data_IF_384508667478
#
_entry.id   IF_384508667478
#
_cell.length_a   1.000
_cell.length_b   1.000
_cell.length_c   1.000
_cell.angle_alpha   90.00
_cell.angle_beta   90.00
_cell.angle_gamma   90.00
#
_symmetry.space_group_name_H-M   'P 1'
#
loop_
_entity.id
_entity.type
_entity.pdbx_description
1 polymer ?
#
# COMPACT_ATOMS: atom_id res chain seq x y z
N UNK A 1 -1.00 13.45 -5.21
CA UNK A 1 -1.89 13.39 -4.71
C UNK A 1 -2.39 14.71 -3.55
N UNK A 2 -1.16 15.34 -2.77
CA UNK A 2 -1.19 16.98 -2.53
C UNK A 2 -2.24 17.90 -3.64
N UNK A 3 -1.38 17.56 -5.05
CA UNK A 3 -1.89 18.54 -5.67
C UNK A 3 -3.53 18.35 -6.61
N UNK A 4 -3.96 16.84 -6.30
CA UNK A 4 -5.19 16.38 -6.69
C UNK A 4 -6.29 16.27 -5.14
N UNK A 5 -5.61 16.17 -4.57
CA UNK A 5 -7.01 15.86 -3.44
C UNK A 5 -7.77 16.86 -3.68
N UNK A 6 -7.75 18.24 -3.91
CA UNK A 6 -8.93 18.62 -3.90
C UNK A 6 -10.04 18.35 -5.22
N UNK A 7 -9.75 17.53 -5.78
CA UNK A 7 -10.76 17.06 -6.67
C UNK A 7 -11.32 15.45 -6.44
N UNK A 8 -11.05 14.77 -5.28
CA UNK A 8 -11.68 13.94 -4.48
C UNK A 8 -13.04 13.70 -4.28
N UNK A 9 -14.03 14.79 -3.75
CA UNK A 9 -15.19 14.80 -3.77
C UNK A 9 -15.98 14.83 -5.39
N UNK A 10 -15.23 15.08 -6.49
CA UNK A 10 -15.99 15.33 -8.10
C UNK A 10 -15.71 13.69 -8.15
N UNK A 11 -14.85 12.60 -8.16
CA UNK A 11 -14.66 11.59 -8.35
C UNK A 11 -15.34 10.77 -8.06
N UNK A 12 -16.02 10.74 -6.88
CA UNK A 12 -17.08 10.43 -5.66
C UNK A 12 -18.18 10.41 -6.84
N UNK A 13 -18.72 11.59 -6.75
CA UNK A 13 -19.84 12.16 -7.46
C UNK A 13 -20.05 11.70 -8.89
N UNK A 14 -18.65 11.80 -9.93
CA UNK A 14 -18.38 10.32 -11.05
C UNK A 14 -19.35 9.04 -10.71
N UNK A 15 -18.88 8.50 -9.24
CA UNK A 15 -18.73 7.18 -9.36
C UNK A 15 -20.19 6.91 -9.05
N UNK A 16 -20.97 7.98 -8.11
CA UNK A 16 -22.63 8.01 -8.27
C UNK A 16 -22.78 8.04 -9.64
N UNK A 17 -22.60 9.07 -10.29
CA UNK A 17 -23.19 9.53 -11.66
C UNK A 17 -23.61 8.03 -12.45
N UNK A 18 -21.94 7.22 -12.59
CA UNK A 18 -21.99 6.02 -13.61
C UNK A 18 -22.42 4.44 -12.70
N UNK A 19 -23.34 4.73 -11.50
CA UNK A 19 -23.38 3.70 -11.06
C UNK A 19 -22.05 2.86 -10.47
N UNK A 20 -20.87 3.25 -10.12
CA UNK A 20 -20.25 2.54 -9.65
C UNK A 20 -20.04 2.15 -8.35
N UNK A 21 -19.93 1.04 -7.73
CA UNK A 21 -20.27 0.67 -6.25
C UNK A 21 -19.04 0.90 -5.55
N UNK A 22 -17.75 1.16 -5.83
CA UNK A 22 -17.09 1.21 -4.58
C UNK A 22 -16.04 2.82 -5.56
N UNK A 23 -15.44 3.28 -4.30
CA UNK A 23 -13.98 4.23 -5.14
C UNK A 23 -13.06 3.69 -3.84
N UNK A 24 -11.66 3.86 -4.17
CA UNK A 24 -10.53 3.45 -3.66
C UNK A 24 -9.95 4.42 -3.31
N UNK A 25 -9.90 5.27 -2.31
CA UNK A 25 -8.72 6.30 -1.87
C UNK A 25 -7.26 5.19 -1.82
N UNK A 26 -6.35 5.51 -2.87
CA UNK A 26 -4.50 4.98 -2.82
C UNK A 26 -4.16 6.23 -2.85
N UNK A 27 -3.17 6.07 -1.77
CA UNK A 27 -1.96 7.07 -1.64
C UNK A 27 -1.21 6.83 -2.44
N UNK A 28 -0.74 8.26 -3.11
CA UNK A 28 0.83 8.31 -3.78
C UNK A 28 1.86 7.43 -3.31
N UNK A 29 2.21 6.70 -3.70
CA UNK A 29 3.41 5.75 -3.34
C UNK A 29 4.70 5.96 -3.61
N UNK A 30 5.65 6.28 -2.84
CA UNK A 30 7.00 6.71 -3.09
C UNK A 30 8.27 6.07 -2.07
N UNK A 31 9.31 5.78 -3.30
CA UNK A 31 10.31 4.65 -2.26
C UNK A 31 11.63 5.23 -1.68
N UNK A 32 12.30 4.63 -1.42
CA UNK A 32 13.54 5.41 -0.85
C UNK A 32 13.27 5.91 0.42
N UNK A 33 14.52 6.79 0.73
CA UNK A 33 14.02 7.48 2.23
C UNK A 33 13.09 9.13 1.86
N UNK A 34 12.60 9.26 0.78
CA UNK A 34 12.15 10.00 0.54
C UNK A 34 12.58 10.46 -0.63
N UNK A 35 13.85 10.89 -1.04
CA UNK A 35 14.34 11.43 -1.85
C UNK A 35 14.49 10.29 -3.16
N UNK A 36 14.67 10.65 -4.54
CA UNK A 36 14.63 10.41 -5.65
C UNK A 36 15.58 9.33 -5.24
N UNK A 37 15.34 8.07 -5.56
CA UNK A 37 16.07 6.82 -5.82
C UNK A 37 17.05 6.84 -7.00
N UNK A 38 16.57 7.03 -8.29
CA UNK A 38 17.26 7.19 -9.29
C UNK A 38 16.70 8.59 -10.18
N UNK A 39 17.21 9.05 -11.75
CA UNK A 39 16.56 9.72 -12.62
C UNK A 39 14.80 9.50 -12.80
N UNK A 40 14.25 8.27 -12.88
CA UNK A 40 13.42 7.62 -13.80
C UNK A 40 12.46 7.70 -12.72
N UNK A 41 12.51 7.54 -11.50
CA UNK A 41 11.35 7.62 -9.90
C UNK A 41 11.27 9.03 -9.57
N UNK A 42 9.79 9.29 -10.48
CA UNK A 42 8.70 10.78 -10.52
C UNK A 42 8.39 11.04 -9.00
N UNK A 43 7.93 9.95 -8.40
CA UNK A 43 7.04 10.05 -7.29
C UNK A 43 7.98 10.74 -5.61
N UNK A 44 8.24 11.25 -4.91
CA UNK A 44 9.08 11.67 -3.94
C UNK A 44 7.66 11.93 -2.61
N UNK A 45 8.22 12.66 -1.69
CA UNK A 45 7.31 11.99 -0.17
C UNK A 45 6.47 13.32 0.00
N UNK A 46 7.07 14.59 -0.78
CA UNK A 46 5.83 15.77 -0.75
C UNK A 46 4.85 15.81 -1.27
N UNK A 47 4.69 14.99 -2.51
CA UNK A 47 3.60 15.07 -3.02
C UNK A 47 2.23 13.99 -2.68
N UNK A 48 3.05 12.96 -1.28
CA UNK A 48 1.90 12.10 -1.04
C UNK A 48 1.80 12.53 1.07
N UNK A 49 0.64 12.38 0.37
CA UNK A 49 -0.10 12.55 2.27
C UNK A 49 1.06 10.88 3.04
N UNK A 50 1.19 12.08 4.06
CA UNK A 50 1.82 11.23 5.10
C UNK A 50 1.98 11.94 6.23
N UNK A 51 1.98 10.98 7.10
CA UNK A 51 2.35 11.79 9.00
C UNK A 51 1.59 12.75 9.10
N UNK A 52 0.56 13.60 8.98
CA UNK A 52 -0.39 14.42 9.26
C UNK A 52 -1.27 15.17 7.75
N UNK A 53 -3.08 14.76 8.22
CA UNK A 53 -3.61 15.31 7.56
C UNK A 53 -3.67 16.91 8.08
N UNK A 54 -3.42 17.94 7.08
CA UNK A 54 -4.13 18.79 7.35
C UNK A 54 -4.99 19.40 7.11
N UNK A 55 -5.54 20.42 8.32
CA UNK A 55 -7.19 20.61 8.09
C UNK A 55 -8.07 20.39 7.16
N UNK A 56 -7.31 20.98 6.23
CA UNK A 56 -7.89 20.99 4.67
C UNK A 56 -8.31 19.53 4.26
N UNK A 57 -7.10 18.97 4.28
CA UNK A 57 -7.41 17.39 3.73
C UNK A 57 -8.32 16.51 4.91
N UNK A 58 -8.48 16.50 5.63
CA UNK A 58 -9.09 15.63 6.83
C UNK A 58 -10.40 16.33 6.33
N UNK A 59 -10.96 17.96 5.97
CA UNK A 59 -12.61 17.80 5.21
C UNK A 59 -12.58 17.08 4.12
N UNK A 60 -11.81 17.81 3.64
CA UNK A 60 -12.35 16.87 2.21
C UNK A 60 -12.42 15.08 1.79
N UNK A 61 -11.98 14.36 3.08
CA UNK A 61 -12.26 13.15 3.57
C UNK A 61 -13.55 12.59 3.70
N UNK A 62 -13.79 13.92 4.97
CA UNK A 62 -14.98 13.47 5.87
C UNK A 62 -16.74 13.82 4.41
N UNK A 63 -15.99 15.39 4.18
CA UNK A 63 -17.35 15.42 2.56
C UNK A 63 -17.48 14.13 1.74
N UNK A 64 -16.18 13.62 1.62
CA UNK A 64 -16.37 12.18 0.46
C UNK A 64 -17.35 11.15 1.34
N UNK A 65 -16.94 11.38 2.53
CA UNK A 65 -17.37 9.70 3.05
C UNK A 65 -18.73 9.92 3.45
N UNK A 66 -19.36 11.37 3.71
CA UNK A 66 -20.68 11.54 3.97
C UNK A 66 -21.29 11.52 2.42
N UNK A 67 -20.68 12.18 0.98
CA UNK A 67 -21.21 11.91 -0.11
C UNK A 67 -21.97 10.33 -0.52
N UNK A 68 -20.56 9.67 0.06
CA UNK A 68 -20.52 8.20 -0.61
C UNK A 68 -21.56 7.45 0.18
N UNK A 69 -21.65 7.75 1.82
CA UNK A 69 -22.81 7.42 2.34
C UNK A 69 -24.34 7.48 1.99
N UNK A 70 -24.11 9.21 1.57
CA UNK A 70 -25.70 9.28 0.88
C UNK A 70 -25.97 8.30 0.11
N UNK A 71 -25.27 7.81 -0.99
CA UNK A 71 -24.90 7.16 -2.33
C UNK A 71 -25.28 5.59 -2.80
N UNK A 72 -24.95 5.10 -1.20
CA UNK A 72 -24.76 3.75 -1.00
C UNK A 72 -23.04 3.48 -2.07
N UNK A 73 -22.59 4.30 -2.35
CA UNK A 73 -21.08 3.65 -3.14
C UNK A 73 -20.19 4.06 -1.56
N UNK A 74 -19.70 2.83 -1.60
CA UNK A 74 -18.59 2.17 -0.45
C UNK A 74 -16.88 2.87 -0.89
N UNK A 75 -16.85 3.97 -0.11
CA UNK A 75 -15.40 4.35 0.17
C UNK A 75 -14.45 4.48 1.02
N UNK A 76 -13.50 3.50 0.63
CA UNK A 76 -12.24 2.60 0.99
C UNK A 76 -10.98 3.03 0.49
N UNK A 77 -10.19 3.02 1.24
CA UNK A 77 -8.81 2.85 1.03
C UNK A 77 -7.82 1.67 1.20
N UNK A 78 -6.59 1.88 0.73
CA UNK A 78 -5.70 0.40 0.80
C UNK A 78 -5.88 -0.13 2.21
N UNK A 79 -6.00 -1.49 1.97
CA UNK A 79 -5.85 -2.49 3.44
C UNK A 79 -7.45 -2.05 3.89
N UNK A 80 -8.22 -2.09 2.73
CA UNK A 80 -9.84 -1.76 3.06
C UNK A 80 -10.41 -1.26 4.52
N UNK A 81 -9.40 -0.58 4.80
CA UNK A 81 -9.93 0.53 6.11
C UNK A 81 -10.30 1.66 5.13
N UNK A 82 -10.93 2.40 6.46
CA UNK A 82 -11.12 3.86 6.43
C UNK A 82 -10.26 4.98 5.41
N UNK A 83 -10.65 5.49 4.49
CA UNK A 83 -9.65 7.16 3.89
C UNK A 83 -8.67 7.51 5.01
N UNK A 84 -9.86 8.21 6.11
CA UNK A 84 -9.07 8.76 7.44
C UNK A 84 -7.90 7.60 8.12
N UNK A 85 -8.48 6.60 8.29
CA UNK A 85 -7.74 5.43 8.96
C UNK A 85 -6.92 5.08 8.26
N UNK A 86 -6.33 5.17 6.96
CA UNK A 86 -5.38 4.74 6.07
C UNK A 86 -4.15 5.55 6.12
N UNK A 87 -4.19 6.90 6.63
CA UNK A 87 -3.34 8.12 6.55
C UNK A 87 -2.76 8.52 8.08
N UNK A 88 -3.06 7.58 8.85
CA UNK A 88 -2.88 7.71 10.20
C UNK A 88 -1.13 6.47 10.83
N UNK A 89 -0.12 6.45 11.48
CA UNK A 89 0.50 6.01 11.91
C UNK A 89 -0.05 5.24 12.65
N UNK A 90 0.01 3.98 13.33
CA UNK A 90 -0.18 3.76 14.36
C UNK A 90 1.04 2.88 14.93
N UNK A 91 1.10 2.97 16.29
CA UNK A 91 1.95 2.15 16.91
C UNK A 91 3.50 3.08 16.92
N UNK A 92 4.32 1.63 17.79
CA UNK A 92 5.69 1.90 17.52
C UNK A 92 6.25 0.54 16.40
N UNK A 93 5.43 -0.21 16.08
CA UNK A 93 5.48 -0.77 14.54
C UNK A 93 4.48 -1.25 13.83
N UNK A 94 4.64 0.27 12.91
CA UNK A 94 3.51 0.06 12.32
C UNK A 94 3.23 -0.96 10.94
N UNK A 95 4.32 -1.07 10.30
CA UNK A 95 4.65 -2.02 9.74
C UNK A 95 3.75 -3.61 9.91
N UNK A 96 4.06 -3.53 11.43
CA UNK A 96 3.03 -5.51 11.87
C UNK A 96 1.64 -5.03 11.57
N UNK A 97 0.84 -4.09 10.90
CA UNK A 97 -0.45 -4.14 10.26
C UNK A 97 -0.70 -4.89 8.88
N UNK A 98 0.21 -4.39 8.48
CA UNK A 98 0.41 -5.27 7.06
C UNK A 98 0.31 -6.98 6.91
N UNK A 99 -1.12 -7.23 6.99
CA UNK A 99 -1.41 -8.71 6.40
C UNK A 99 -0.92 -9.48 5.24
N UNK A 100 -0.40 -8.82 4.27
CA UNK A 100 0.11 -9.34 2.95
C UNK A 100 1.05 -10.40 3.28
N UNK A 101 1.93 -10.90 3.63
CA UNK A 101 2.91 -12.16 4.02
C UNK A 101 2.28 -13.25 4.75
N UNK A 102 0.88 -13.19 4.64
CA UNK A 102 0.19 -14.22 5.29
C UNK A 102 -1.27 -14.17 4.38
N UNK A 103 -1.78 -13.66 3.74
CA UNK A 103 -2.85 -13.71 2.54
C UNK A 103 -2.55 -13.38 1.28
N UNK A 104 -1.71 -12.94 1.04
CA UNK A 104 -1.60 -12.44 -0.25
C UNK A 104 0.40 -12.99 -0.57
N UNK A 105 -0.18 -13.85 -2.45
CA UNK A 105 1.49 -14.54 -2.92
C UNK A 105 1.19 -13.17 -4.37
N UNK A 106 2.02 -12.31 -4.49
CA UNK A 106 2.33 -11.57 -5.96
C UNK A 106 3.03 -12.72 -6.84
N UNK A 107 2.54 -12.89 -7.53
CA UNK A 107 3.48 -13.69 -8.86
C UNK A 107 3.47 -12.80 -10.03
N UNK A 108 4.66 -12.83 -10.49
CA UNK A 108 4.80 -12.26 -12.13
C UNK A 108 4.44 -12.85 -12.68
N UNK A 109 4.92 -12.36 -14.27
CA UNK A 109 4.73 -13.13 -15.57
C UNK A 109 5.90 -14.27 -15.64
N UNK A 110 6.66 -13.97 -15.17
CA UNK A 110 7.90 -15.55 -14.88
C UNK A 110 7.79 -15.84 -14.08
N UNK A 111 6.93 -16.19 -13.30
CA UNK A 111 6.52 -17.15 -11.98
C UNK A 111 7.38 -17.03 -11.00
N UNK A 112 7.82 -15.64 -10.54
CA UNK A 112 8.78 -15.46 -9.38
C UNK A 112 7.21 -14.89 -8.53
N UNK A 113 7.34 -15.65 -7.25
CA UNK A 113 6.18 -15.12 -6.10
C UNK A 113 7.46 -14.13 -5.70
N UNK A 114 6.52 -13.10 -5.11
CA UNK A 114 6.74 -12.11 -4.35
C UNK A 114 6.23 -11.50 -2.80
N UNK A 115 6.86 -10.84 -2.07
CA UNK A 115 6.10 -10.31 -0.69
C UNK A 115 4.92 -9.69 -0.95
N UNK A 116 4.45 -8.74 -2.29
CA UNK A 116 3.70 -7.53 -2.57
C UNK A 116 3.78 -6.91 -3.94
N UNK A 117 2.99 -6.52 -4.23
CA UNK A 117 3.52 -5.77 -5.64
C UNK A 117 4.01 -4.72 -5.65
N UNK A 118 4.45 -4.17 -4.25
CA UNK A 118 4.94 -2.93 -4.25
C UNK A 118 6.77 -3.35 -4.21
N UNK A 119 6.91 -4.38 -3.80
CA UNK A 119 8.41 -4.49 -3.71
C UNK A 119 9.31 -4.47 -4.87
N UNK A 120 8.71 -5.39 -6.08
CA UNK A 120 9.92 -4.76 -7.28
C UNK A 120 10.34 -3.58 -7.39
N UNK A 121 9.54 -2.29 -6.79
CA UNK A 121 9.68 -1.01 -7.30
C UNK A 121 10.60 -0.45 -6.08
N UNK A 122 10.57 -1.01 -4.65
CA UNK A 122 11.03 -0.72 -3.50
C UNK A 122 12.51 -1.14 -3.36
N UNK A 123 13.30 -1.90 -4.15
CA UNK A 123 14.89 -2.81 -3.68
C UNK A 123 15.49 -2.31 -5.13
N UNK A 124 16.64 -2.21 -4.90
CA UNK A 124 17.68 -2.23 -5.96
C UNK A 124 18.04 -3.44 -6.71
N UNK A 125 17.96 -4.65 -5.50
CA UNK A 125 18.55 -5.74 -5.35
C UNK A 125 17.18 -7.28 -5.28
N UNK A 126 16.60 -7.58 -7.43
CA UNK A 126 15.84 -7.71 -7.51
C UNK A 126 15.68 -9.31 -6.63
N UNK A 127 16.47 -9.98 -6.54
CA UNK A 127 16.99 -11.48 -5.44
C UNK A 127 16.62 -11.53 -4.58
N UNK A 128 17.21 -10.41 -3.84
CA UNK A 128 16.61 -10.12 -2.20
C UNK A 128 15.06 -10.49 -2.25
N UNK A 129 14.52 -9.52 -2.79
CA UNK A 129 12.24 -9.94 -2.25
C UNK A 129 12.04 -11.08 -3.45
N UNK A 130 12.94 -11.97 -4.17
CA UNK A 130 11.79 -13.42 -4.43
C UNK A 130 11.74 -13.87 -3.64
N UNK A 131 10.45 -14.55 -3.70
CA UNK A 131 10.22 -15.74 -2.32
C UNK A 131 10.18 -17.12 -2.94
N UNK A 132 10.35 -17.48 -4.26
CA UNK A 132 10.28 -18.94 -5.08
C UNK A 132 9.91 -18.42 -6.32
N UNK A 133 9.94 -19.83 -7.39
CA UNK A 133 9.41 -19.23 -8.75
C UNK A 133 8.16 -20.44 -8.84
N UNK A 134 7.37 -20.08 -9.02
CA UNK A 134 5.80 -21.14 -9.35
C UNK A 134 5.64 -22.19 -10.57
N UNK A 135 6.65 -21.48 -11.28
CA UNK A 135 7.05 -22.84 -12.49
C UNK A 135 8.07 -23.68 -12.39
N UNK A 136 9.17 -23.71 -11.18
CA UNK A 136 9.65 -24.36 -10.30
C UNK A 136 9.22 -25.33 -9.23
N UNK A 137 8.59 -25.08 -8.40
CA UNK A 137 8.15 -24.84 -7.33
C UNK A 137 6.33 -25.38 -7.12
N UNK A 138 5.65 -25.98 -6.39
CA UNK A 138 4.07 -25.53 -6.42
C UNK A 138 3.90 -24.56 -5.32
N UNK A 139 2.78 -24.08 -5.72
CA UNK A 139 2.25 -22.52 -5.10
C UNK A 139 2.44 -22.88 -3.01
N UNK A 140 1.96 -24.51 -2.48
CA UNK A 140 2.41 -24.96 -1.55
C UNK A 140 4.00 -24.65 -0.63
N UNK A 141 4.66 -25.23 -1.92
CA UNK A 141 5.76 -25.03 -1.63
C UNK A 141 6.45 -23.79 -1.29
N UNK A 142 6.09 -23.23 -2.30
CA UNK A 142 6.87 -21.39 -2.08
C UNK A 142 6.02 -21.23 -1.26
N UNK A 143 4.65 -20.84 -1.05
CA UNK A 143 4.20 -20.35 0.58
C UNK A 143 4.84 -20.74 1.92
N UNK A 144 4.75 -22.17 1.58
CA UNK A 144 5.80 -22.68 3.43
C UNK A 144 6.70 -22.71 3.50
N UNK A 145 7.68 -22.79 2.05
CA UNK A 145 8.67 -22.56 2.03
C UNK A 145 9.51 -21.58 3.24
N UNK A 146 11.15 -21.54 3.34
CA UNK A 146 11.81 -21.02 3.93
C UNK A 146 11.75 -19.23 3.75
N UNK A 147 11.90 -19.15 2.47
CA UNK A 147 11.79 -17.56 2.16
C UNK A 147 10.33 -16.62 2.38
N UNK A 148 9.48 -17.51 2.66
CA UNK A 148 8.16 -16.90 3.38
C UNK A 148 8.34 -16.61 4.67
N UNK A 149 8.83 -18.22 5.28
CA UNK A 149 9.05 -17.93 6.53
C UNK A 149 9.95 -17.21 7.48
N UNK A 150 10.84 -16.84 6.63
CA UNK A 150 11.89 -16.16 7.14
C UNK A 150 11.21 -14.35 6.55
N UNK A 151 10.42 -13.95 5.72
CA UNK A 151 9.54 -12.80 5.78
C UNK A 151 8.76 -13.06 6.85
N UNK A 152 8.28 -13.51 7.06
CA UNK A 152 7.13 -13.50 8.31
C UNK A 152 7.65 -12.76 9.40
N UNK A 153 8.79 -13.95 9.52
CA UNK A 153 9.62 -13.87 10.94
C UNK A 153 10.04 -12.35 11.10
N UNK A 154 10.84 -12.06 10.52
CA UNK A 154 11.34 -10.60 10.03
C UNK A 154 9.69 -9.36 10.22
N UNK A 155 9.31 -9.52 9.48
CA UNK A 155 7.69 -8.16 9.61
C UNK A 155 7.27 -8.42 10.89
N UNK A 156 7.79 -10.25 11.78
CA UNK A 156 7.22 -9.80 13.52
C UNK A 156 8.33 -9.28 14.15
N UNK A 157 9.61 -8.72 13.85
CA UNK A 157 10.88 -8.90 14.61
C UNK A 157 10.71 -6.74 14.74
N UNK A 158 11.69 -6.51 15.61
CA UNK A 158 11.78 -4.75 15.62
C UNK A 158 12.50 -4.34 14.48
N UNK A 159 13.26 -5.23 13.27
CA UNK A 159 13.67 -4.39 12.47
C UNK A 159 13.41 -5.33 11.11
N UNK A 160 12.29 -5.18 10.39
CA UNK A 160 11.81 -6.24 9.19
C UNK A 160 12.62 -6.06 8.10
N UNK A 161 12.48 -6.86 7.34
CA UNK A 161 13.92 -7.18 6.18
C UNK A 161 12.99 -8.51 5.39
N UNK A 162 13.10 -8.04 4.16
CA UNK A 162 13.53 -6.72 3.20
C UNK A 162 12.84 -5.41 3.00
N UNK A 163 13.41 -4.49 2.89
CA UNK A 163 12.48 -3.66 1.96
C UNK A 163 11.64 -3.82 1.42
N UNK A 164 9.76 -3.66 1.30
CA UNK A 164 9.63 -2.72 1.53
C UNK A 164 9.03 -2.49 3.11
N UNK A 165 9.29 -3.61 3.58
CA UNK A 165 8.34 -3.57 4.76
C UNK A 165 8.40 -3.17 6.08
N UNK A 166 10.20 -2.61 6.32
CA UNK A 166 10.12 -1.66 7.46
C UNK A 166 9.24 -0.13 7.33
N UNK A 167 8.75 -0.22 6.10
CA UNK A 167 8.00 1.48 5.75
C UNK A 167 6.71 0.96 5.41
N UNK A 168 6.10 -0.03 5.73
CA UNK A 168 5.08 -0.59 5.57
C UNK A 168 4.06 0.03 7.08
N UNK A 169 2.26 -0.24 6.93
CA UNK A 169 2.00 1.20 7.28
C UNK A 169 2.11 2.68 7.63
N UNK A 170 3.26 3.11 7.38
CA UNK A 170 3.82 4.50 7.29
C UNK A 170 3.47 4.86 5.50
N UNK A 171 3.93 4.49 4.95
CA UNK A 171 3.85 4.58 3.52
C UNK A 171 3.10 4.32 2.83
N UNK A 172 2.90 3.06 2.67
CA UNK A 172 1.84 2.72 1.63
C UNK A 172 0.78 1.42 2.09
N UNK A 173 0.43 0.93 3.03
CA UNK A 173 -0.67 0.22 3.46
C UNK A 173 -0.88 -0.17 5.18
N UNK A 174 -1.62 0.48 5.64
CA UNK A 174 -2.12 -0.89 6.66
C UNK A 174 -2.55 -1.65 6.44
#
# INVERSE_FOLDING_TARGET
MQENLHELPDVVKLAIELGVPEVHLQRLVYFGDGAKLDDEVTAIAEQSLHASLQALQARLIVECEALARTSDVKFSASGATTPGESLEVKGAHPWRGCYRPWTLMYITATGNALPCCIAPFAVADYEQIMLGNVFTNSLEQVWNGPRYQDLRSAVLSEAPSPWPCQHCGVRWSL
#
